data_IF_107805065901
#
_entry.id   IF_107805065901
#
_cell.length_a   1.000
_cell.length_b   1.000
_cell.length_c   1.000
_cell.angle_alpha   90.00
_cell.angle_beta   90.00
_cell.angle_gamma   90.00
#
_symmetry.space_group_name_H-M   'P 1'
#
loop_
_entity.id
_entity.type
_entity.pdbx_description
1 polymer ?
#
# COMPACT_ATOMS: atom_id res chain seq x y z
N UNK A 1 0.68 -0.79 25.00
CA UNK A 1 1.29 -0.22 23.88
C UNK A 1 2.67 -0.10 23.70
N UNK A 2 3.36 -1.25 23.40
CA UNK A 2 4.93 -1.10 23.27
C UNK A 2 5.14 0.14 22.48
N UNK A 3 5.73 0.85 22.65
CA UNK A 3 6.70 2.48 21.95
C UNK A 3 6.79 1.58 20.77
N UNK A 4 6.98 0.59 20.10
CA UNK A 4 7.44 0.95 18.90
C UNK A 4 6.51 0.43 17.65
N UNK A 5 5.25 0.17 18.29
CA UNK A 5 3.95 0.30 17.53
C UNK A 5 4.07 1.55 16.72
N UNK A 6 4.25 2.75 17.63
CA UNK A 6 3.80 3.75 17.13
C UNK A 6 4.53 4.20 16.46
N UNK A 7 5.86 3.71 16.27
CA UNK A 7 7.00 4.68 15.69
C UNK A 7 6.59 3.90 13.65
N UNK A 8 6.48 2.58 14.16
CA UNK A 8 5.78 1.79 12.38
C UNK A 8 5.16 2.47 12.07
N UNK A 9 3.98 3.02 12.35
CA UNK A 9 2.27 3.66 12.27
C UNK A 9 3.14 5.14 11.25
N UNK A 10 3.87 5.51 12.13
CA UNK A 10 4.21 6.89 11.91
C UNK A 10 4.81 6.50 10.38
N UNK A 11 6.33 5.64 10.19
CA UNK A 11 7.06 5.97 9.50
C UNK A 11 5.90 5.26 7.93
N UNK A 12 5.41 4.41 8.47
CA UNK A 12 3.89 4.15 7.33
C UNK A 12 3.11 5.27 7.04
N UNK A 13 3.48 6.17 8.04
CA UNK A 13 2.10 7.65 7.41
C UNK A 13 2.71 8.56 6.52
N UNK A 14 4.23 8.64 6.96
CA UNK A 14 5.19 9.36 6.31
C UNK A 14 5.17 8.86 4.73
N UNK A 15 5.61 7.55 4.47
CA UNK A 15 5.54 7.03 3.65
C UNK A 15 4.43 7.53 2.39
N UNK A 16 2.85 7.21 2.74
CA UNK A 16 1.77 7.39 2.24
C UNK A 16 1.95 8.75 1.62
N UNK A 17 1.61 9.70 2.55
CA UNK A 17 2.21 11.13 2.49
C UNK A 17 2.67 11.60 1.17
N UNK A 18 4.06 11.01 1.47
CA UNK A 18 5.00 11.15 0.50
C UNK A 18 4.35 10.56 -0.90
N UNK A 19 4.09 9.35 -1.10
CA UNK A 19 3.63 8.93 -2.31
C UNK A 19 2.27 9.55 -2.87
N UNK A 20 1.23 10.46 -2.29
CA UNK A 20 -0.08 11.00 -2.02
C UNK A 20 0.62 12.41 -2.85
N UNK A 21 1.54 12.88 -2.23
CA UNK A 21 1.93 14.09 -2.61
C UNK A 21 3.10 14.33 -4.29
N UNK A 22 3.54 13.32 -3.97
CA UNK A 22 4.49 12.86 -5.59
C UNK A 22 3.38 12.56 -6.87
N UNK A 23 2.25 11.82 -6.34
CA UNK A 23 1.17 11.98 -7.78
C UNK A 23 0.46 13.62 -8.11
N UNK A 24 0.23 14.30 -6.29
CA UNK A 24 -0.26 15.70 -6.90
C UNK A 24 0.48 16.62 -7.58
N UNK A 25 2.03 16.24 -7.09
CA UNK A 25 2.97 16.95 -7.73
C UNK A 25 3.22 16.49 -9.57
N UNK A 26 3.04 15.64 -10.17
CA UNK A 26 3.15 14.89 -11.12
C UNK A 26 1.37 15.36 -11.83
N UNK A 27 0.77 16.08 -11.51
CA UNK A 27 -0.65 16.42 -12.15
C UNK A 27 -0.69 17.74 -12.11
N UNK A 28 0.58 18.63 -11.38
CA UNK A 28 0.32 19.65 -11.13
C UNK A 28 1.19 20.44 -12.29
N UNK A 29 -0.01 21.41 -12.99
CA UNK A 29 0.52 22.43 -14.81
C UNK A 29 0.81 23.87 -14.07
N UNK A 30 1.01 24.40 -12.98
CA UNK A 30 1.34 25.28 -12.34
C UNK A 30 2.59 26.01 -11.37
N UNK A 31 3.15 26.51 -11.46
CA UNK A 31 4.43 26.53 -10.60
C UNK A 31 4.15 26.61 -8.92
N UNK A 32 2.90 27.02 -8.72
CA UNK A 32 2.44 27.93 -7.45
C UNK A 32 2.69 26.46 -6.82
N UNK A 33 1.30 25.17 -7.59
CA UNK A 33 1.15 23.61 -7.32
C UNK A 33 2.45 22.95 -6.62
N UNK A 34 3.34 22.64 -8.30
CA UNK A 34 4.39 22.51 -8.03
C UNK A 34 5.37 22.90 -6.67
N UNK A 35 5.39 24.03 -6.69
CA UNK A 35 5.78 24.44 -5.35
C UNK A 35 5.64 23.88 -3.70
N UNK A 36 4.34 24.05 -4.21
CA UNK A 36 3.55 23.25 -2.67
C UNK A 36 3.70 22.00 -2.29
N UNK A 37 3.38 21.38 -3.28
CA UNK A 37 3.64 19.96 -3.24
C UNK A 37 5.11 19.50 -2.83
N UNK A 38 5.92 20.09 -3.69
CA UNK A 38 7.15 19.94 -3.33
C UNK A 38 7.81 20.50 -2.25
N UNK A 39 7.78 21.30 -1.35
CA UNK A 39 7.33 21.54 -0.82
C UNK A 39 7.05 20.50 1.23
N UNK A 40 5.96 20.17 0.72
CA UNK A 40 5.15 19.08 1.15
C UNK A 40 6.18 17.83 1.47
N UNK A 41 6.69 17.78 0.31
CA UNK A 41 7.32 16.19 0.01
C UNK A 41 8.74 16.33 0.84
N UNK A 42 9.29 17.72 0.87
CA UNK A 42 10.36 17.51 1.44
C UNK A 42 10.06 17.82 2.80
N UNK A 43 9.06 18.10 3.20
CA UNK A 43 8.73 17.89 4.71
C UNK A 43 9.00 16.92 5.46
N UNK A 44 7.54 16.53 4.25
CA UNK A 44 7.66 14.62 4.76
C UNK A 44 8.30 13.62 4.91
N UNK A 45 9.69 14.10 3.39
CA UNK A 45 11.40 13.18 4.32
C UNK A 45 11.87 13.51 4.89
N UNK A 46 12.23 15.09 5.11
CA UNK A 46 12.56 15.50 7.23
C UNK A 46 12.04 14.74 8.05
N UNK A 47 10.85 14.29 8.03
CA UNK A 47 10.18 13.63 9.12
C UNK A 47 10.65 12.04 9.19
N UNK A 48 10.53 11.61 7.72
CA UNK A 48 10.77 10.50 7.90
C UNK A 48 12.04 9.66 7.96
N UNK A 49 13.29 11.09 7.73
CA UNK A 49 14.72 10.70 8.08
C UNK A 49 15.06 10.90 9.39
N UNK A 50 14.41 11.63 9.90
CA UNK A 50 14.32 11.81 11.57
C UNK A 50 14.37 10.54 12.50
N UNK A 51 12.92 9.98 12.10
CA UNK A 51 12.43 8.67 12.40
C UNK A 51 13.17 7.56 12.31
N UNK A 52 13.50 7.23 10.92
CA UNK A 52 14.29 6.25 10.23
C UNK A 52 15.45 6.29 11.23
N UNK A 53 16.32 7.39 11.37
CA UNK A 53 17.71 7.05 12.46
C UNK A 53 17.45 7.16 13.79
N UNK A 54 15.86 7.57 14.26
CA UNK A 54 15.62 7.36 15.54
C UNK A 54 15.75 5.81 15.80
N UNK A 55 14.89 5.11 14.84
CA UNK A 55 15.01 3.45 15.03
C UNK A 55 16.26 3.05 14.89
N UNK A 56 17.39 3.36 13.88
CA UNK A 56 18.41 2.68 13.59
C UNK A 56 19.31 3.00 15.06
N UNK A 57 19.24 3.94 15.66
CA UNK A 57 19.97 4.53 17.06
C UNK A 57 19.07 3.48 18.13
N UNK A 58 17.82 3.56 18.26
CA UNK A 58 17.05 2.94 19.18
C UNK A 58 17.06 1.69 19.63
N UNK A 59 17.26 0.71 18.49
CA UNK A 59 16.87 -1.07 17.99
C UNK A 59 18.00 -1.47 17.83
N UNK A 60 19.25 -1.00 17.81
CA UNK A 60 20.33 -1.97 17.25
C UNK A 60 19.92 -2.96 16.06
N UNK A 61 19.30 -2.80 15.25
CA UNK A 61 18.39 -3.11 14.06
C UNK A 61 20.14 -4.01 13.35
N UNK A 62 19.81 -5.49 13.51
CA UNK A 62 21.11 -6.19 12.84
C UNK A 62 20.77 -6.28 11.80
N UNK A 63 21.99 -6.05 11.00
CA UNK A 63 23.07 -6.43 9.69
C UNK A 63 22.22 -6.49 8.40
N UNK A 64 20.68 -6.87 8.76
CA UNK A 64 20.03 -7.46 7.40
C UNK A 64 19.16 -6.40 7.05
N UNK A 65 19.22 -5.36 7.22
CA UNK A 65 18.20 -3.67 6.76
C UNK A 65 17.44 -4.24 5.70
N UNK A 66 16.26 -5.25 5.82
CA UNK A 66 15.89 -5.54 4.53
C UNK A 66 14.13 -4.98 4.75
N UNK A 67 13.99 -3.80 4.29
CA UNK A 67 12.14 -4.04 4.66
C UNK A 67 11.25 -4.31 3.33
N UNK A 68 10.12 -5.25 3.50
CA UNK A 68 9.91 -5.69 2.66
C UNK A 68 8.53 -4.70 2.26
N UNK A 69 7.56 -4.89 1.16
CA UNK A 69 6.65 -3.92 0.61
C UNK A 69 5.72 -4.68 -0.65
N UNK A 70 5.02 -5.52 -0.16
CA UNK A 70 4.94 -6.40 -1.69
C UNK A 70 5.98 -7.25 -2.00
N UNK A 71 6.15 -7.45 -3.59
CA UNK A 71 7.67 -8.03 -3.65
C UNK A 71 8.53 -7.76 -4.15
N UNK A 72 8.87 -5.79 -3.77
CA UNK A 72 9.54 -5.49 -3.59
C UNK A 72 10.73 -5.41 -1.73
N UNK A 73 12.20 -5.42 -2.08
CA UNK A 73 12.82 -5.49 -1.28
C UNK A 73 13.79 -3.81 -1.46
N UNK A 74 13.43 -2.97 -0.04
CA UNK A 74 14.01 -1.99 -0.33
C UNK A 74 15.38 -1.79 0.34
N UNK A 75 16.73 -2.07 -0.23
CA UNK A 75 17.94 -1.48 0.24
C UNK A 75 18.60 -0.61 0.29
N UNK A 76 18.65 0.36 1.74
CA UNK A 76 18.37 0.75 2.57
C UNK A 76 20.48 2.02 1.97
N UNK A 77 21.03 1.12 1.99
CA UNK A 77 22.23 0.78 1.39
C UNK A 77 22.85 1.01 -0.24
N UNK A 78 21.62 0.85 -1.36
CA UNK A 78 21.97 0.63 -2.18
C UNK A 78 21.07 2.20 -3.12
N UNK A 79 20.61 2.45 -2.22
CA UNK A 79 19.48 3.30 -2.55
C UNK A 79 18.44 2.72 -4.01
N UNK A 80 18.45 1.85 -4.22
CA UNK A 80 17.91 0.61 -5.37
C UNK A 80 16.91 -0.18 -4.90
N UNK A 81 16.08 0.07 -5.70
CA UNK A 81 14.90 -0.73 -5.99
C UNK A 81 15.38 -2.45 -6.86
N UNK A 82 14.93 -3.29 -5.73
CA UNK A 82 14.88 -4.83 -6.28
C UNK A 82 13.79 -5.83 -6.10
N UNK A 83 13.21 -6.11 -7.55
CA UNK A 83 12.00 -7.06 -8.08
C UNK A 83 12.78 -8.56 -7.68
N UNK A 84 12.13 -8.94 -6.61
CA UNK A 84 12.23 -10.59 -6.20
C UNK A 84 11.70 -11.15 -7.40
N UNK A 85 12.50 -11.84 -8.44
CA UNK A 85 11.61 -12.60 -9.59
C UNK A 85 11.69 -14.29 -8.76
N UNK A 86 10.02 -14.60 -8.63
CA UNK A 86 9.37 -15.88 -8.39
C UNK A 86 10.49 -17.06 -8.77
N UNK A 87 10.49 -17.96 -7.69
CA UNK A 87 10.94 -19.21 -7.71
C UNK A 87 9.71 -20.06 -6.94
N UNK A 88 8.61 -20.56 -7.28
CA UNK A 88 7.99 -21.79 -8.40
C UNK A 88 8.21 -22.88 -7.31
N UNK A 89 6.97 -23.22 -6.74
CA UNK A 89 6.16 -24.22 -6.13
C UNK A 89 4.70 -24.16 -6.43
N UNK A 90 4.48 -24.74 -7.54
CA UNK A 90 2.67 -25.06 -8.04
C UNK A 90 2.52 -24.39 -9.45
N UNK A 91 2.61 -24.85 -10.31
CA UNK A 91 1.68 -25.22 -11.91
C UNK A 91 0.64 -24.20 -11.98
N UNK A 92 0.69 -23.00 -12.30
CA UNK A 92 -0.55 -22.47 -13.81
C UNK A 92 -0.06 -21.07 -13.74
N UNK A 93 0.96 -20.08 -14.39
CA UNK A 93 1.15 -19.18 -14.51
C UNK A 93 -0.29 -18.14 -15.31
N UNK A 94 -1.08 -18.53 -14.87
CA UNK A 94 -2.34 -17.29 -15.57
C UNK A 94 -1.18 -15.75 -14.89
N UNK A 95 -1.48 -14.95 -16.42
CA UNK A 95 -0.92 -13.40 -16.00
C UNK A 95 -1.68 -12.99 -15.36
N UNK A 96 -1.11 -12.65 -13.92
CA UNK A 96 -1.90 -11.99 -12.85
C UNK A 96 -2.95 -10.67 -13.19
N UNK A 97 -3.96 -10.64 -13.51
CA UNK A 97 -5.01 -9.76 -14.26
C UNK A 97 -4.54 -8.89 -13.41
N UNK A 98 -4.38 -7.79 -14.15
CA UNK A 98 -3.93 -6.07 -13.64
C UNK A 98 -4.76 -5.22 -14.30
N UNK A 99 -5.39 -4.36 -12.82
CA UNK A 99 -6.77 -3.53 -12.98
C UNK A 99 -5.95 -2.18 -12.78
N UNK A 100 -6.61 -0.78 -13.46
CA UNK A 100 -6.49 0.25 -13.05
C UNK A 100 -7.78 0.30 -12.47
N UNK A 101 -7.14 1.54 -11.72
CA UNK A 101 -8.72 2.10 -10.64
C UNK A 101 -10.00 2.36 -11.05
N UNK A 102 -10.11 2.61 -12.23
CA UNK A 102 -11.40 2.46 -13.34
C UNK A 102 -12.31 1.15 -13.61
N UNK A 103 -11.04 0.21 -13.99
CA UNK A 103 -11.55 -1.01 -13.71
C UNK A 103 -11.71 -2.03 -12.49
N UNK A 104 -10.94 -1.40 -11.53
CA UNK A 104 -11.40 -1.84 -10.10
C UNK A 104 -12.75 -1.13 -9.63
N UNK A 105 -13.05 -0.69 -10.04
CA UNK A 105 -14.25 0.75 -9.79
C UNK A 105 -15.63 -0.48 -10.33
N UNK A 106 -15.50 -1.22 -11.88
CA UNK A 106 -16.60 -2.06 -11.84
C UNK A 106 -17.00 -3.60 -11.02
N UNK A 107 -16.15 -3.76 -9.88
CA UNK A 107 -16.14 -4.57 -9.33
C UNK A 107 -17.09 -4.36 -7.90
N UNK A 108 -18.04 -3.84 -7.60
CA UNK A 108 -18.28 -3.16 -6.41
C UNK A 108 -19.88 -4.05 -5.38
N UNK A 109 -19.53 -5.09 -5.85
CA UNK A 109 -20.51 -5.82 -5.81
C UNK A 109 -21.97 -5.87 -6.32
N UNK A 110 -22.33 -4.40 -6.77
CA UNK A 110 -24.05 -4.49 -7.60
C UNK A 110 -23.76 -5.52 -8.27
N UNK A 111 -25.29 -5.13 -9.11
CA UNK A 111 -25.96 -5.90 -10.16
C UNK A 111 -25.43 -7.31 -10.25
N UNK A 112 -25.39 -8.23 -9.19
CA UNK A 112 -24.44 -9.51 -9.22
C UNK A 112 -23.02 -9.64 -9.50
N UNK A 113 -22.43 -8.45 -9.74
CA UNK A 113 -21.04 -8.24 -10.26
C UNK A 113 -20.04 -8.93 -8.56
N UNK A 114 -18.77 -9.05 -8.56
CA UNK A 114 -17.78 -9.44 -7.47
C UNK A 114 -17.82 -8.30 -6.68
N UNK A 115 -17.34 -8.27 -5.97
CA UNK A 115 -16.85 -6.81 -4.77
C UNK A 115 -15.16 -6.93 -4.72
N UNK A 116 -14.58 -6.52 -5.07
CA UNK A 116 -13.52 -6.42 -5.36
C UNK A 116 -12.52 -5.02 -4.41
N UNK A 117 -11.30 -5.04 -3.50
CA UNK A 117 -10.70 -4.42 -3.20
C UNK A 117 -9.63 -4.20 -3.14
N UNK A 118 -8.71 -3.52 -3.09
CA UNK A 118 -6.97 -3.13 -3.56
C UNK A 118 -6.35 -2.96 -1.83
N UNK A 119 -5.87 -3.65 -1.69
CA UNK A 119 -4.51 -3.34 -0.56
C UNK A 119 -3.47 -3.23 -0.65
N UNK A 120 -2.42 -2.40 -0.99
CA UNK A 120 -1.06 -2.30 -0.88
C UNK A 120 -0.97 -2.46 -2.25
N UNK A 121 -2.11 -2.12 -3.29
CA UNK A 121 -1.41 -2.51 -4.50
C UNK A 121 -2.03 -4.04 -5.20
N UNK A 122 -2.16 -4.80 -4.54
CA UNK A 122 -3.13 -6.36 -4.89
C UNK A 122 -4.60 -6.44 -4.38
N UNK A 123 -4.97 -6.64 -5.65
CA UNK A 123 -6.97 -6.74 -5.39
C UNK A 123 -7.10 -7.95 -5.06
N UNK A 124 -8.10 -8.00 -3.74
CA UNK A 124 -8.52 -9.08 -3.23
C UNK A 124 -10.12 -9.37 -4.15
N UNK A 125 -10.63 -10.25 -3.85
CA UNK A 125 -12.47 -10.63 -4.16
C UNK A 125 -12.98 -10.98 -1.83
N UNK A 126 -13.17 -9.92 -2.16
CA UNK A 126 -14.18 -9.79 -0.66
C UNK A 126 -15.63 -10.61 -1.24
N UNK A 127 -15.88 -10.92 -2.33
CA UNK A 127 -17.33 -11.08 -2.73
C UNK A 127 -17.57 -12.57 -1.67
N UNK A 128 -16.85 -13.17 -1.14
CA UNK A 128 -17.50 -14.10 -0.17
C UNK A 128 -17.67 -14.06 1.57
N UNK A 129 -17.17 -12.76 1.76
CA UNK A 129 -16.25 -12.32 3.38
C UNK A 129 -18.12 -11.86 3.88
N UNK A 130 -18.21 -12.71 4.93
CA UNK A 130 -19.53 -11.92 5.13
C UNK A 130 -19.80 -10.78 5.55
N UNK A 131 -18.46 -10.19 6.07
CA UNK A 131 -18.05 -8.70 6.75
C UNK A 131 -18.23 -7.63 5.50
N UNK A 132 -18.31 -7.73 4.40
CA UNK A 132 -18.36 -7.11 3.14
C UNK A 132 -19.72 -7.59 2.27
N UNK A 133 -20.68 -7.90 3.66
CA UNK A 133 -22.10 -8.03 3.06
C UNK A 133 -22.92 -7.03 2.08
N UNK A 134 -23.09 -7.18 0.14
CA UNK A 134 -23.65 -6.01 -0.38
C UNK A 134 -22.52 -5.27 -0.74
N UNK A 135 -21.11 -5.51 -0.59
CA UNK A 135 -20.20 -4.85 -1.08
C UNK A 135 -19.82 -4.12 -0.52
N UNK A 136 -19.96 -3.84 0.62
CA UNK A 136 -19.69 -2.49 1.92
C UNK A 136 -18.92 -3.32 3.40
N UNK A 137 -18.00 -2.16 4.11
CA UNK A 137 -17.97 -2.61 5.22
C UNK A 137 -17.36 -1.38 5.90
N UNK A 138 -18.08 -1.38 7.23
CA UNK A 138 -17.91 -0.02 7.79
C UNK A 138 -17.91 1.40 7.17
N UNK A 139 -19.17 1.18 6.23
CA UNK A 139 -19.08 2.43 5.57
C UNK A 139 -17.98 2.77 4.37
N UNK A 140 -17.27 1.76 4.16
CA UNK A 140 -16.19 1.58 2.72
C UNK A 140 -16.80 0.55 1.91
N UNK A 141 -16.01 1.01 0.94
CA UNK A 141 -17.49 0.72 -0.83
C UNK A 141 -16.37 -0.32 -1.52
N UNK A 142 -16.62 -1.59 -1.59
CA UNK A 142 -15.59 -2.34 -2.68
C UNK A 142 -15.65 -1.34 -4.19
N UNK A 143 -14.84 -2.37 -4.92
CA UNK A 143 -14.48 -1.62 -6.24
C UNK A 143 -13.14 -0.21 -5.92
N UNK A 144 -12.37 0.11 -4.66
CA UNK A 144 -11.83 0.99 -4.62
C UNK A 144 -10.14 0.31 -3.94
N UNK A 145 -9.31 1.08 -4.11
CA UNK A 145 -7.79 0.77 -3.29
C UNK A 145 -8.27 1.72 -1.89
N UNK A 146 -8.20 0.60 -0.87
CA UNK A 146 -8.74 0.74 0.64
C UNK A 146 -7.12 0.95 1.33
N UNK A 147 -5.87 0.34 0.64
CA UNK A 147 -4.59 0.60 1.61
C UNK A 147 -4.20 1.46 2.92
N UNK A 148 -5.15 2.63 2.37
CA UNK A 148 -5.09 3.54 3.84
C UNK A 148 -5.89 3.58 4.49
N UNK A 149 -7.09 2.81 4.58
CA UNK A 149 -8.40 2.52 5.64
C UNK A 149 -8.34 1.21 6.28
N UNK A 150 -7.21 0.37 5.75
CA UNK A 150 -7.07 -0.99 5.98
C UNK A 150 -6.09 -0.84 6.76
N UNK A 151 -4.90 0.24 6.60
CA UNK A 151 -3.83 0.84 7.36
C UNK A 151 -4.93 1.45 8.84
N UNK A 152 -5.24 2.06 8.48
CA UNK A 152 -6.15 2.71 9.56
C UNK A 152 -7.00 1.72 10.67
N UNK A 153 -7.79 0.88 10.40
CA UNK A 153 -8.59 -0.28 10.92
C UNK A 153 -7.93 -1.38 11.49
N UNK A 154 -7.00 -2.00 10.73
CA UNK A 154 -6.39 -2.86 10.95
C UNK A 154 -4.81 -2.50 11.64
N UNK A 155 -4.35 -1.56 11.24
CA UNK A 155 -2.98 -1.22 11.55
C UNK A 155 -2.16 -1.82 10.38
N UNK A 156 -2.87 -2.45 9.41
CA UNK A 156 -1.46 -3.16 8.62
C UNK A 156 -1.38 -4.27 8.79
N UNK A 157 -2.35 -4.93 9.64
CA UNK A 157 -2.36 -6.71 9.78
C UNK A 157 -2.07 -7.37 8.43
N UNK A 158 -1.52 -7.69 7.81
CA UNK A 158 -1.40 -7.94 6.51
C UNK A 158 -2.19 -9.89 6.28
N UNK A 159 -2.14 -10.41 7.84
CA UNK A 159 -2.49 -11.78 8.08
C UNK A 159 -3.63 -11.78 7.65
N UNK A 160 -4.74 -10.42 7.86
CA UNK A 160 -6.09 -10.50 7.70
C UNK A 160 -6.81 -10.73 6.44
N UNK A 161 -5.81 -10.56 5.11
CA UNK A 161 -6.07 -11.05 4.14
C UNK A 161 -5.56 -12.04 3.47
N UNK A 162 -4.88 -13.13 3.67
CA UNK A 162 -4.38 -14.16 3.98
C UNK A 162 -5.28 -15.09 3.58
N UNK A 163 -6.35 -15.12 3.97
CA UNK A 163 -7.21 -16.07 3.65
C UNK A 163 -8.40 -15.39 2.35
N UNK A 164 -8.06 -14.63 2.08
CA UNK A 164 -8.92 -13.86 1.30
C UNK A 164 -8.40 -14.06 -0.72
N UNK A 165 -9.00 -14.59 -1.35
CA UNK A 165 -8.27 -14.74 -2.92
C UNK A 165 -7.95 -13.08 -3.37
N UNK A 166 -6.71 -13.59 -3.79
CA UNK A 166 -6.19 -12.64 -4.29
C UNK A 166 -6.34 -12.56 -6.00
N UNK A 167 -7.05 -11.78 -6.94
CA UNK A 167 -7.46 -12.17 -7.86
C UNK A 167 -6.58 -10.79 -8.65
N UNK A 168 -5.46 -10.18 -8.46
CA UNK A 168 -4.90 -9.52 -9.40
C UNK A 168 -3.85 -8.06 -9.01
N UNK A 169 -3.43 -7.41 -9.59
CA UNK A 169 -2.63 -6.18 -9.00
C UNK A 169 -3.12 -5.19 -9.51
N UNK A 170 -3.17 -3.91 -8.82
CA UNK A 170 -3.74 -2.29 -9.03
C UNK A 170 -2.52 -1.82 -9.43
N UNK A 171 -2.82 -1.54 -11.20
CA UNK A 171 -1.25 -0.61 -11.95
C UNK A 171 -2.15 1.17 -11.67
N UNK A 172 -1.21 2.17 -11.43
CA UNK A 172 -1.44 3.39 -11.28
C UNK A 172 -0.48 3.73 -12.64
N UNK A 173 -1.38 3.57 -13.96
CA UNK A 173 -1.17 3.81 -14.89
C UNK A 173 -1.79 5.75 -15.12
#
# INVERSE_FOLDING_TARGET
>A
MKCNDCVFLKLSSYRHRISYYSQMLFFSSNLSEIKFYTDLIEKELTELKKLTKHCEDSFKISKNNRFYYNNFSYDLKANKITLQNRTSEGNNMERQKEFTLEELKKYDGSNGKPAYVAVNGIVYDVSSEATWGGGTHFGLYSGKDLSSEFLGCHKGMIEILNKIPKVGILRFL
#
